data_IF_897794692093
#
_entry.id   IF_897794692093
#
_cell.length_a   1.000
_cell.length_b   1.000
_cell.length_c   1.000
_cell.angle_alpha   90.00
_cell.angle_beta   90.00
_cell.angle_gamma   90.00
#
_symmetry.space_group_name_H-M   'P 1'
#
loop_
_entity.id
_entity.type
_entity.pdbx_description
1 polymer ?
#
# COMPACT_ATOMS: atom_id res chain seq x y z
N UNK A 1 -1.94 7.59 -12.53
CA UNK A 1 -1.65 7.44 -14.81
C UNK A 1 -2.18 6.68 -15.17
N UNK A 2 -1.87 5.33 -14.62
CA UNK A 2 -2.24 4.18 -15.62
C UNK A 2 -3.86 3.57 -15.41
N UNK A 3 -4.30 4.04 -14.19
CA UNK A 3 -5.61 3.55 -13.70
C UNK A 3 -6.20 4.84 -14.69
N UNK A 4 -6.40 6.27 -14.59
CA UNK A 4 -6.96 7.15 -15.38
C UNK A 4 -6.60 7.57 -16.83
N UNK A 5 -5.84 6.67 -17.73
CA UNK A 5 -5.48 6.62 -19.16
C UNK A 5 -6.78 5.27 -19.18
N UNK A 6 -6.64 3.99 -18.23
CA UNK A 6 -7.38 2.65 -19.01
C UNK A 6 -8.76 2.89 -18.59
N UNK A 7 -8.59 3.23 -17.37
CA UNK A 7 -10.54 3.41 -16.63
C UNK A 7 -11.01 2.28 -16.75
N UNK A 8 -10.10 1.33 -16.99
CA UNK A 8 -11.22 -0.37 -16.72
C UNK A 8 -10.10 -1.39 -15.41
N UNK A 9 -9.56 -0.69 -14.84
CA UNK A 9 -8.58 -1.21 -13.72
C UNK A 9 -9.34 -1.31 -12.61
N UNK A 10 -9.39 -2.25 -11.89
CA UNK A 10 -9.51 -2.34 -9.99
C UNK A 10 -8.01 -2.56 -9.89
N UNK A 11 -7.49 -1.36 -8.75
CA UNK A 11 -6.16 -1.31 -8.21
C UNK A 11 -7.02 -2.27 -6.83
N UNK A 12 -6.21 -3.36 -5.97
CA UNK A 12 -6.09 -3.39 -5.11
C UNK A 12 -4.59 -3.24 -4.39
N UNK A 13 -4.36 -2.58 -3.46
CA UNK A 13 -3.08 -2.08 -2.78
C UNK A 13 -3.01 -3.15 -1.51
N UNK A 14 -1.97 -3.79 -1.47
CA UNK A 14 -2.00 -5.08 0.10
C UNK A 14 -0.11 -4.18 0.49
N UNK A 15 -0.56 -3.99 1.65
CA UNK A 15 0.68 -3.77 2.55
C UNK A 15 1.63 -4.49 2.88
N UNK A 16 2.90 -4.59 2.70
CA UNK A 16 3.63 -5.61 2.71
C UNK A 16 5.09 -4.81 3.36
N UNK A 17 5.05 -5.02 4.61
CA UNK A 17 5.96 -4.29 4.98
C UNK A 17 7.52 -5.21 5.56
N UNK A 18 8.67 -5.19 4.43
CA UNK A 18 9.88 -6.00 4.65
C UNK A 18 11.31 -5.19 4.93
N UNK A 19 10.59 -3.60 5.30
CA UNK A 19 12.09 -2.38 5.38
C UNK A 19 12.28 -2.06 6.93
N UNK A 20 11.90 -3.12 7.54
CA UNK A 20 12.38 -2.81 9.17
C UNK A 20 11.12 -1.99 9.97
N UNK A 21 11.38 -1.72 11.08
CA UNK A 21 10.45 -1.03 12.12
C UNK A 21 9.40 0.46 11.45
N UNK A 22 10.49 1.28 10.92
CA UNK A 22 9.48 1.88 10.44
C UNK A 22 8.36 1.96 8.71
N UNK A 23 8.51 0.26 8.48
CA UNK A 23 7.60 0.27 7.51
C UNK A 23 6.60 -0.48 7.81
N UNK A 24 6.81 -1.45 8.95
CA UNK A 24 5.98 -2.18 9.76
C UNK A 24 4.91 -0.50 10.52
N UNK A 25 5.34 0.16 10.99
CA UNK A 25 4.51 1.45 11.51
C UNK A 25 3.87 1.93 10.55
N UNK A 26 4.67 2.25 9.50
CA UNK A 26 4.05 2.63 7.99
C UNK A 26 2.13 1.82 7.63
N UNK A 27 2.51 0.77 7.41
CA UNK A 27 1.60 -0.38 7.06
C UNK A 27 0.42 -0.28 8.01
N UNK A 28 0.95 -0.56 9.39
CA UNK A 28 -0.75 -0.55 10.47
C UNK A 28 -1.04 0.89 10.17
N UNK A 29 -0.45 1.81 10.48
CA UNK A 29 -1.34 2.92 10.37
C UNK A 29 -2.33 3.63 8.54
N UNK A 30 -1.55 2.70 7.48
CA UNK A 30 -2.01 2.85 6.51
C UNK A 30 -3.23 2.16 6.48
N UNK A 31 -3.43 0.54 6.84
CA UNK A 31 -4.52 -0.24 7.41
C UNK A 31 -5.37 0.57 7.94
N UNK A 32 -5.10 1.12 9.52
CA UNK A 32 -5.68 2.03 10.51
C UNK A 32 -6.77 2.81 9.67
N UNK A 33 -6.13 3.53 8.75
CA UNK A 33 -6.47 4.47 8.39
C UNK A 33 -7.62 4.21 7.36
N UNK A 34 -7.42 3.49 6.65
CA UNK A 34 -8.66 2.20 5.60
C UNK A 34 -9.74 1.94 6.80
N UNK A 35 -9.65 1.52 7.51
CA UNK A 35 -10.55 0.95 8.33
C UNK A 35 -11.07 2.43 8.90
N UNK A 36 -10.50 2.96 9.76
CA UNK A 36 -11.12 4.41 10.53
C UNK A 36 -11.81 5.49 9.55
N UNK A 37 -10.87 5.34 8.42
CA UNK A 37 -11.53 6.96 7.52
C UNK A 37 -12.09 6.66 6.31
N UNK A 38 -11.69 5.22 5.81
CA UNK A 38 -11.81 5.18 4.44
C UNK A 38 -10.89 5.19 3.33
N UNK A 39 -11.35 4.57 2.37
CA UNK A 39 -10.35 4.77 1.09
C UNK A 39 -9.56 5.84 0.49
N UNK A 40 -10.22 6.96 0.49
CA UNK A 40 -9.69 8.43 0.33
C UNK A 40 -8.15 8.79 1.34
N UNK A 41 -8.88 8.75 2.24
CA UNK A 41 -8.15 8.88 3.68
C UNK A 41 -6.55 8.06 3.50
N UNK A 42 -6.68 6.60 3.00
CA UNK A 42 -5.91 6.15 2.96
C UNK A 42 -4.80 6.34 1.77
N UNK A 43 -5.32 6.52 0.58
CA UNK A 43 -5.12 7.03 -0.71
C UNK A 43 -3.65 8.34 -0.05
N UNK A 44 -4.63 8.93 0.54
CA UNK A 44 -3.91 10.68 1.28
C UNK A 44 -2.64 10.25 1.85
N UNK A 45 -2.84 9.43 2.91
CA UNK A 45 -1.63 9.02 3.50
C UNK A 45 -0.43 8.35 2.99
N UNK A 46 -0.62 7.34 1.90
CA UNK A 46 0.08 6.77 1.05
C UNK A 46 0.92 7.85 0.42
N UNK A 47 0.37 8.40 -0.12
CA UNK A 47 0.52 10.03 -0.92
C UNK A 47 2.11 10.53 -0.23
N UNK A 48 1.24 11.11 0.87
CA UNK A 48 2.01 11.53 2.28
C UNK A 48 3.28 11.03 2.32
N UNK A 49 3.43 9.62 2.67
CA UNK A 49 4.19 8.46 3.32
C UNK A 49 5.50 8.24 2.09
N UNK A 50 4.75 8.33 0.60
CA UNK A 50 5.66 8.26 -0.29
C UNK A 50 6.32 8.94 -0.27
N UNK A 51 5.87 10.54 -0.53
CA UNK A 51 6.82 11.72 -0.22
C UNK A 51 7.41 12.42 0.14
N UNK A 52 7.40 11.45 1.75
CA UNK A 52 8.33 11.97 3.01
C UNK A 52 10.03 11.45 2.76
N UNK A 53 11.18 12.55 2.95
CA UNK A 53 11.92 11.89 3.73
C UNK A 53 12.55 11.32 4.60
N UNK A 54 13.25 10.45 4.57
CA UNK A 54 13.90 9.92 6.08
C UNK A 54 12.66 8.56 6.63
N UNK A 55 13.37 8.39 7.87
CA UNK A 55 12.18 7.10 8.51
C UNK A 55 11.16 7.65 9.03
N UNK A 56 10.27 6.42 9.03
CA UNK A 56 9.29 6.26 9.78
C UNK A 56 9.18 6.48 11.86
N UNK A 57 9.00 7.39 12.18
CA UNK A 57 9.09 7.07 13.71
C UNK A 57 7.21 7.41 14.15
N UNK A 58 7.23 7.17 15.42
CA UNK A 58 5.78 7.73 15.72
C UNK A 58 5.50 8.95 16.38
N UNK A 59 6.73 9.81 16.42
CA UNK A 59 6.83 11.07 16.38
C UNK A 59 6.05 11.99 14.83
N UNK A 60 7.09 11.13 14.02
CA UNK A 60 6.83 12.10 12.32
C UNK A 60 5.60 11.40 11.91
N UNK A 61 5.21 10.32 12.02
CA UNK A 61 3.79 9.81 11.47
C UNK A 61 2.57 10.63 12.17
N UNK A 62 2.59 11.13 13.48
CA UNK A 62 1.78 12.16 13.81
C UNK A 62 1.18 13.47 13.30
N UNK A 63 2.65 13.81 13.09
CA UNK A 63 2.85 15.13 12.28
C UNK A 63 2.44 14.66 10.46
N UNK A 64 2.90 13.32 10.02
CA UNK A 64 2.30 13.27 8.33
C UNK A 64 0.47 13.04 8.19
N UNK A 65 0.00 12.36 9.55
CA UNK A 65 -1.52 12.10 9.99
C UNK A 65 -2.27 13.60 9.60
N UNK A 66 -2.24 14.07 10.78
CA UNK A 66 -2.16 15.64 11.01
C UNK A 66 -2.18 16.94 9.64
N UNK A 67 -0.99 17.16 8.67
CA UNK A 67 -0.79 17.17 7.79
C UNK A 67 -1.48 17.03 6.45
N UNK A 68 -1.82 15.90 6.77
CA UNK A 68 -2.76 15.01 5.81
C UNK A 68 -4.37 15.20 5.88
N UNK A 69 -5.00 15.54 7.30
CA UNK A 69 -5.83 16.23 7.61
C UNK A 69 -6.86 14.63 8.00
N UNK A 70 -6.19 13.78 8.54
CA UNK A 70 -6.35 12.37 9.31
C UNK A 70 -6.34 12.59 10.79
N UNK A 71 -7.43 12.29 11.11
CA UNK A 71 -7.91 12.05 12.62
C UNK A 71 -6.59 10.83 13.45
N UNK A 72 -5.45 11.48 14.11
CA UNK A 72 -4.52 10.55 14.60
C UNK A 72 -4.86 9.56 15.61
N UNK A 73 -5.94 10.20 16.35
CA UNK A 73 -6.16 10.11 17.67
C UNK A 73 -6.87 8.30 16.93
N UNK A 74 -7.71 8.91 15.96
CA UNK A 74 -8.92 7.32 15.31
C UNK A 74 -7.68 6.33 14.80
N UNK A 75 -6.82 7.00 13.52
CA UNK A 75 -5.30 5.82 13.29
C UNK A 75 -4.61 5.23 14.36
N UNK A 76 -4.40 5.82 15.76
CA UNK A 76 -3.44 5.21 16.71
C UNK A 76 -4.55 3.91 17.53
N UNK A 77 -5.75 4.23 17.57
CA UNK A 77 -6.59 3.83 18.31
C UNK A 77 -6.53 2.08 17.80
N UNK A 78 -6.44 2.24 16.41
CA UNK A 78 -7.17 1.17 15.17
C UNK A 78 -5.59 0.35 14.89
N UNK A 79 -4.51 1.36 15.26
CA UNK A 79 -3.31 0.47 14.86
C UNK A 79 -2.86 -0.88 14.73
N UNK A 80 -3.26 -1.15 16.47
CA UNK A 80 -2.76 -2.42 17.20
C UNK A 80 -3.79 -3.25 17.15
N UNK A 81 -4.95 -2.99 16.54
CA UNK A 81 -6.00 -3.89 16.46
C UNK A 81 -5.56 -5.54 15.63
N UNK A 82 -6.75 -6.41 16.08
CA UNK A 82 -6.27 -7.82 15.60
C UNK A 82 -6.69 -7.87 13.51
N UNK A 83 -7.42 -6.96 13.47
CA UNK A 83 -7.81 -6.33 12.12
C UNK A 83 -6.28 -6.32 11.24
N UNK A 84 -5.69 -4.91 11.75
CA UNK A 84 -4.69 -4.99 11.14
C UNK A 84 -3.73 -6.00 11.11
N UNK A 85 -3.14 -6.24 12.14
CA UNK A 85 -2.11 -7.59 12.09
C UNK A 85 -2.69 -8.86 11.12
N UNK A 86 -4.21 -9.44 11.36
CA UNK A 86 -4.66 -10.45 10.75
C UNK A 86 -4.02 -9.71 8.76
N UNK A 87 -4.22 -8.65 8.64
CA UNK A 87 -3.95 -8.39 7.10
C UNK A 87 -2.83 -8.37 6.68
N UNK A 88 -1.63 -7.73 7.58
CA UNK A 88 -0.63 -8.10 7.58
C UNK A 88 0.34 -9.22 7.54
N UNK A 89 -0.42 -10.33 8.07
CA UNK A 89 -0.28 -11.60 8.02
C UNK A 89 -0.95 -12.01 7.09
N UNK A 90 -1.43 -12.03 6.35
CA UNK A 90 -2.54 -12.71 5.37
C UNK A 90 -1.38 -11.94 4.03
N UNK A 91 -1.03 -10.89 3.89
CA UNK A 91 -0.46 -10.03 3.17
C UNK A 91 1.38 -11.18 3.49
N UNK A 92 1.41 -11.46 3.74
CA UNK A 92 2.88 -12.10 4.46
C UNK A 92 3.11 -13.45 3.45
N UNK A 93 1.80 -14.03 3.95
CA UNK A 93 1.11 -15.21 3.49
C UNK A 93 1.65 -15.62 2.05
N UNK A 94 0.88 -15.05 1.72
CA UNK A 94 0.40 -14.57 0.23
C UNK A 94 1.28 -14.21 -0.58
N UNK A 95 2.46 -13.34 -0.28
CA UNK A 95 3.54 -12.74 -0.52
C UNK A 95 4.44 -14.34 -0.83
N UNK A 96 4.49 -15.02 -0.19
CA UNK A 96 5.29 -16.52 0.19
C UNK A 96 4.70 -17.52 -0.59
N UNK A 97 3.32 -17.42 -0.80
CA UNK A 97 2.85 -18.40 -1.41
C UNK A 97 3.21 -18.24 -3.09
N UNK A 98 3.35 -16.95 -3.54
CA UNK A 98 3.48 -16.35 -4.86
C UNK A 98 4.69 -16.23 -5.18
N UNK A 99 5.97 -16.19 -4.28
CA UNK A 99 7.62 -16.15 -4.11
C UNK A 99 7.93 -14.25 -4.30
N UNK A 100 6.94 -13.49 -3.91
CA UNK A 100 7.35 -11.90 -3.87
C UNK A 100 8.28 -11.92 -2.39
N UNK A 101 9.59 -11.50 -3.01
CA UNK A 101 10.79 -11.27 -1.33
C UNK A 101 10.91 -9.96 -1.74
N UNK A 102 9.91 -8.92 -2.72
CA UNK A 102 10.37 -7.04 -2.69
C UNK A 102 8.98 -6.51 -2.97
N UNK A 103 9.47 -5.37 -3.02
CA UNK A 103 8.31 -4.37 -3.41
C UNK A 103 8.40 -2.87 -3.56
N UNK A 104 7.90 -2.22 -4.45
CA UNK A 104 6.60 -3.16 -4.85
C UNK A 104 6.99 -3.93 -5.80
N UNK A 105 5.62 -5.27 -6.11
CA UNK A 105 5.43 -6.39 -6.54
C UNK A 105 3.95 -6.02 -7.09
N UNK A 106 3.58 -5.87 -8.34
CA UNK A 106 2.22 -6.10 -9.40
C UNK A 106 1.89 -7.77 -9.77
N UNK A 107 0.87 -8.10 -9.24
CA UNK A 107 0.32 -9.12 -10.09
C UNK A 107 -1.02 -8.70 -10.91
N UNK A 108 -0.60 -9.23 -12.42
CA UNK A 108 -1.67 -8.65 -13.27
C UNK A 108 -2.25 -10.07 -14.21
N UNK A 109 -3.55 -10.63 -13.78
CA UNK A 109 -3.85 -12.04 -14.54
C UNK A 109 -3.06 -12.78 -13.55
N UNK A 110 -2.10 -13.46 -14.74
CA UNK A 110 -0.89 -14.18 -14.64
C UNK A 110 0.33 -14.04 -14.34
N UNK A 111 0.42 -12.75 -14.60
CA UNK A 111 1.70 -12.31 -14.72
C UNK A 111 2.29 -11.22 -13.57
N UNK A 112 3.70 -11.89 -13.50
CA UNK A 112 4.11 -10.59 -12.08
C UNK A 112 4.96 -10.12 -12.72
N UNK A 113 5.11 -8.61 -12.27
CA UNK A 113 6.06 -7.29 -12.42
C UNK A 113 6.96 -7.22 -11.53
N UNK A 114 8.31 -7.29 -11.15
CA UNK A 114 9.11 -7.20 -9.29
C UNK A 114 9.68 -5.25 -10.16
N UNK A 115 8.86 -4.33 -9.36
CA UNK A 115 9.63 -3.32 -8.96
C UNK A 115 8.77 -2.64 -10.48
N UNK A 116 8.92 -1.17 -10.72
CA UNK A 116 8.17 -0.24 -11.49
C UNK A 116 9.00 -1.04 -12.81
N UNK A 117 7.50 -0.32 -13.85
CA UNK A 117 7.77 -0.29 -14.99
C UNK A 117 7.64 0.88 -15.79
N UNK A 118 8.32 1.59 -16.84
CA UNK A 118 7.99 2.30 -17.42
C UNK A 118 6.24 2.49 -17.84
N UNK A 119 5.26 3.52 -17.87
CA UNK A 119 4.26 3.48 -17.97
C UNK A 119 3.45 2.62 -19.01
N UNK A 120 4.01 2.69 -20.20
CA UNK A 120 4.18 1.97 -22.12
C UNK A 120 4.12 1.00 -21.65
N UNK A 121 5.01 0.27 -20.98
CA UNK A 121 5.43 -1.50 -20.84
C UNK A 121 4.14 -1.61 -19.72
N UNK A 122 3.91 -1.07 -18.49
CA UNK A 122 2.75 -1.05 -17.62
C UNK A 122 1.37 -1.58 -18.56
N UNK A 123 1.46 -0.90 -19.42
CA UNK A 123 -0.02 -0.60 -20.17
C UNK A 123 0.05 -1.76 -20.85
N UNK A 124 0.97 -2.27 -21.27
CA UNK A 124 1.05 -3.48 -22.78
C UNK A 124 1.19 -4.68 -21.59
N UNK A 125 1.42 -4.83 -20.55
CA UNK A 125 1.29 -5.96 -19.60
C UNK A 125 -0.30 -5.83 -18.75
N UNK A 126 -1.16 -4.87 -18.94
CA UNK A 126 -2.29 -5.24 -18.57
C UNK A 126 -3.18 -5.47 -19.93
N UNK A 127 -2.54 -5.30 -21.00
CA UNK A 127 -3.51 -5.56 -22.58
C UNK A 127 -3.13 -6.75 -22.56
N UNK A 128 -1.81 -7.38 -22.43
CA UNK A 128 -1.68 -9.52 -22.70
C UNK A 128 -2.14 -9.63 -21.18
N UNK A 129 -2.32 -9.39 -20.28
CA UNK A 129 -3.24 -9.99 -19.18
C UNK A 129 -4.34 -10.10 -19.79
N UNK A 130 -5.24 -9.04 -20.74
CA UNK A 130 -6.39 -8.98 -20.95
C UNK A 130 -6.74 -10.27 -22.05
N UNK A 131 -6.08 -9.90 -23.08
CA UNK A 131 -5.90 -11.40 -24.31
C UNK A 131 -5.79 -12.62 -23.96
N UNK A 132 -4.83 -12.90 -22.44
CA UNK A 132 -5.00 -14.27 -22.05
C UNK A 132 -4.14 -15.03 -21.90
#
# INVERSE_FOLDING_TARGET
>A
ELLERDGNIRLITKEFPILGPGSELASRAAIATLIAEGPEAYRELGNALMTREGQITDASLDAILEEAGIDAEAVRAEMDSEEVSRRIAETHILARALGIEGTPTFVIGDRMVRGYLPLEEMENVVEQAREG
#
